data_IF_782881027193
#
_entry.id   IF_782881027193
#
_cell.length_a   1.000
_cell.length_b   1.000
_cell.length_c   1.000
_cell.angle_alpha   90.00
_cell.angle_beta   90.00
_cell.angle_gamma   90.00
#
_symmetry.space_group_name_H-M   'P 1'
#
loop_
_entity.id
_entity.type
_entity.pdbx_description
1 polymer ?
#
# COMPACT_ATOMS: atom_id res chain seq x y z
N UNK A 1 -8.83 0.57 -12.10
CA UNK A 1 -7.13 1.25 -12.86
C UNK A 1 -7.20 -0.45 -13.44
N UNK A 2 -6.59 0.24 -14.79
CA UNK A 2 -6.28 -1.92 -15.25
C UNK A 2 -5.03 -1.30 -15.71
N UNK A 3 -4.40 -2.11 -14.96
CA UNK A 3 -2.83 -2.37 -15.07
C UNK A 3 -2.31 -2.82 -16.69
N UNK A 4 -1.46 -2.11 -17.05
CA UNK A 4 -0.94 -2.63 -18.66
C UNK A 4 -0.37 -3.71 -18.62
N UNK A 5 -0.26 -4.62 -20.13
CA UNK A 5 1.39 -5.17 -19.97
C UNK A 5 2.34 -4.99 -19.55
N UNK A 6 2.92 -3.74 -19.89
CA UNK A 6 3.83 -3.51 -19.57
C UNK A 6 4.63 -3.55 -17.94
N UNK A 7 3.10 -3.07 -17.09
CA UNK A 7 2.98 -3.67 -15.47
C UNK A 7 3.16 -5.07 -15.45
N UNK A 8 2.73 -6.01 -16.16
CA UNK A 8 2.19 -7.52 -15.79
C UNK A 8 3.72 -7.86 -16.68
N UNK A 9 4.79 -7.48 -17.31
CA UNK A 9 6.04 -7.86 -17.75
C UNK A 9 6.83 -7.21 -16.37
N UNK A 10 6.62 -6.14 -16.36
CA UNK A 10 7.39 -5.81 -14.99
C UNK A 10 7.42 -6.47 -13.78
N UNK A 11 6.87 -7.07 -13.05
CA UNK A 11 6.06 -7.70 -12.18
C UNK A 11 6.51 -9.52 -12.65
N UNK A 12 6.85 -9.54 -13.46
CA UNK A 12 7.22 -10.47 -14.16
C UNK A 12 8.47 -11.09 -13.21
N UNK A 13 9.06 -10.03 -14.18
CA UNK A 13 10.69 -10.08 -14.06
C UNK A 13 11.12 -9.95 -12.85
N UNK A 14 10.30 -8.80 -11.81
CA UNK A 14 10.90 -9.24 -10.87
C UNK A 14 10.53 -10.35 -9.53
N UNK A 15 9.12 -11.01 -10.17
CA UNK A 15 9.19 -12.08 -9.40
C UNK A 15 10.34 -13.49 -10.01
N UNK A 16 11.36 -13.48 -11.25
CA UNK A 16 11.43 -14.27 -11.44
C UNK A 16 12.92 -13.89 -10.46
N UNK A 17 13.38 -12.89 -10.80
CA UNK A 17 14.91 -12.17 -10.35
C UNK A 17 14.79 -12.21 -8.49
N UNK A 18 13.53 -12.13 -7.91
CA UNK A 18 13.26 -12.24 -6.38
C UNK A 18 13.24 -13.77 -5.99
N UNK A 19 12.29 -14.97 -6.83
CA UNK A 19 12.21 -15.71 -6.11
C UNK A 19 13.83 -16.65 -6.40
N UNK A 20 14.78 -16.73 -7.16
CA UNK A 20 15.94 -17.22 -7.04
C UNK A 20 16.50 -16.55 -5.65
N UNK A 21 16.85 -15.31 -5.65
CA UNK A 21 17.31 -14.48 -4.60
C UNK A 21 16.82 -14.85 -3.13
N UNK A 22 15.57 -14.87 -3.47
CA UNK A 22 14.47 -15.46 -1.76
C UNK A 22 14.70 -16.99 -1.47
N UNK A 23 15.11 -17.79 -2.25
CA UNK A 23 14.96 -19.32 -2.51
C UNK A 23 13.34 -19.63 -2.34
N UNK A 24 12.75 -18.94 -2.57
CA UNK A 24 11.04 -19.26 -2.65
C UNK A 24 10.78 -20.06 -3.68
N UNK A 25 9.58 -20.93 -3.62
CA UNK A 25 8.94 -21.56 -5.02
C UNK A 25 7.69 -21.21 -5.05
N UNK A 26 7.29 -21.06 -6.19
CA UNK A 26 6.00 -20.55 -6.63
C UNK A 26 4.93 -21.10 -5.96
N UNK A 27 4.83 -22.39 -5.48
CA UNK A 27 3.64 -22.81 -4.37
C UNK A 27 3.71 -21.91 -3.76
N UNK A 28 4.97 -21.61 -2.96
CA UNK A 28 4.97 -20.92 -1.45
C UNK A 28 4.86 -19.72 -1.42
N UNK A 29 5.15 -18.95 -2.36
CA UNK A 29 4.53 -17.63 -2.93
C UNK A 29 2.84 -17.76 -3.12
N UNK A 30 2.40 -18.36 -3.99
CA UNK A 30 1.21 -18.86 -4.13
C UNK A 30 0.33 -19.08 -2.53
N UNK A 31 0.95 -19.86 -1.90
CA UNK A 31 0.34 -19.62 -0.63
C UNK A 31 0.20 -18.45 0.62
N UNK A 32 1.06 -17.93 0.08
CA UNK A 32 1.49 -16.67 0.60
C UNK A 32 0.27 -15.85 0.35
N UNK A 33 0.20 -15.76 -0.49
CA UNK A 33 -1.13 -14.70 -1.21
C UNK A 33 -2.16 -15.26 -1.05
N UNK A 34 -2.64 -16.55 -0.35
CA UNK A 34 -3.74 -17.75 -0.37
C UNK A 34 -4.66 -18.02 -1.49
N UNK A 35 -3.30 -17.98 -2.63
CA UNK A 35 -3.72 -18.47 -4.15
C UNK A 35 -3.27 -19.78 -4.49
N UNK A 36 -3.92 -20.62 -5.42
CA UNK A 36 -3.52 -21.76 -6.47
C UNK A 36 -2.27 -21.35 -6.80
N UNK A 37 -1.45 -22.25 -7.02
CA UNK A 37 -0.16 -22.26 -7.70
C UNK A 37 -0.69 -21.82 -9.69
N UNK A 38 -1.90 -22.54 -10.12
CA UNK A 38 -2.64 -22.50 -11.29
C UNK A 38 -2.84 -20.64 -11.04
N UNK A 39 -3.37 -20.34 -10.48
CA UNK A 39 -3.51 -18.80 -10.06
C UNK A 39 -2.67 -17.78 -10.41
N UNK A 40 -1.80 -18.03 -9.21
CA UNK A 40 -0.65 -17.30 -9.57
C UNK A 40 0.12 -16.82 -10.83
N UNK A 41 0.10 -18.36 -11.37
CA UNK A 41 0.93 -18.45 -13.01
C UNK A 41 -0.38 -17.64 -13.91
N UNK A 42 -1.42 -17.43 -13.57
CA UNK A 42 -2.30 -17.13 -15.03
C UNK A 42 -2.06 -15.71 -14.37
N UNK A 43 -2.06 -14.95 -13.15
CA UNK A 43 -1.89 -13.81 -12.84
C UNK A 43 -0.29 -13.26 -13.33
N UNK A 44 0.57 -13.97 -13.69
CA UNK A 44 1.54 -13.54 -13.91
C UNK A 44 2.07 -13.37 -15.24
N UNK A 45 1.17 -13.85 -16.01
CA UNK A 45 1.46 -14.91 -17.42
C UNK A 45 0.43 -13.93 -18.27
N UNK A 46 -0.39 -13.18 -18.34
CA UNK A 46 -1.74 -12.65 -18.98
C UNK A 46 -2.98 -13.04 -18.64
N UNK A 47 -3.30 -14.02 -18.09
CA UNK A 47 -4.72 -14.70 -18.37
C UNK A 47 -5.77 -14.45 -17.64
N UNK A 48 -5.07 -13.71 -16.34
CA UNK A 48 -5.98 -13.18 -15.35
C UNK A 48 -5.38 -11.21 -15.35
N UNK A 49 -7.01 -10.35 -14.90
CA UNK A 49 -6.66 -9.12 -14.57
C UNK A 49 -5.70 -8.99 -13.45
N UNK A 50 -5.09 -8.43 -13.00
CA UNK A 50 -4.20 -7.75 -11.84
C UNK A 50 -4.77 -6.70 -11.22
N UNK A 51 -5.15 -7.23 -9.39
CA UNK A 51 -5.52 -6.29 -8.91
C UNK A 51 -4.85 -5.40 -8.32
N UNK A 52 -4.89 -3.81 -7.33
CA UNK A 52 -4.21 -3.59 -6.49
C UNK A 52 -3.86 -4.68 -4.93
N UNK A 53 -4.61 -5.08 -4.86
CA UNK A 53 -4.66 -6.42 -3.56
C UNK A 53 -3.98 -7.64 -4.21
N UNK A 54 -3.79 -7.89 -5.43
CA UNK A 54 -2.77 -8.58 -5.35
C UNK A 54 -1.39 -8.43 -5.83
N UNK A 55 -1.42 -6.84 -6.23
CA UNK A 55 0.07 -6.23 -6.44
C UNK A 55 0.61 -5.84 -5.05
N UNK A 56 -0.47 -5.31 -4.19
CA UNK A 56 0.20 -5.04 -2.34
C UNK A 56 0.65 -6.02 -1.76
N UNK A 57 -0.05 -6.96 -1.70
CA UNK A 57 0.27 -8.59 -0.91
C UNK A 57 1.54 -8.92 -1.91
N UNK A 58 1.69 -8.75 -3.10
CA UNK A 58 2.82 -9.44 -3.75
C UNK A 58 4.15 -8.66 -3.66
N UNK A 59 4.50 -7.31 -3.60
CA UNK A 59 5.10 -6.62 -3.20
C UNK A 59 5.52 -6.86 -1.20
N UNK A 60 4.61 -6.70 -1.02
CA UNK A 60 4.55 -6.73 0.79
C UNK A 60 5.84 -8.19 1.21
N UNK A 61 5.41 -9.51 0.20
CA UNK A 61 5.76 -10.33 0.27
C UNK A 61 7.56 -10.56 -0.02
N UNK A 62 7.55 -10.00 -0.78
CA UNK A 62 9.15 -9.59 -1.61
C UNK A 62 9.94 -8.50 -0.86
N UNK A 63 9.27 -7.99 0.12
CA UNK A 63 10.04 -6.43 0.59
C UNK A 63 10.14 -5.24 -0.70
N UNK A 64 9.22 -5.15 -1.04
CA UNK A 64 9.49 -4.37 -2.44
C UNK A 64 8.32 -2.98 -2.34
N UNK A 65 8.31 -1.99 -2.95
CA UNK A 65 7.38 -0.96 -2.88
C UNK A 65 6.80 -1.23 -4.41
N UNK A 66 5.73 -1.18 -4.58
CA UNK A 66 5.02 -1.38 -6.03
C UNK A 66 5.52 -0.23 -7.03
N UNK A 67 5.37 0.65 -6.29
CA UNK A 67 5.69 2.15 -7.13
C UNK A 67 7.32 2.10 -7.94
N UNK A 68 8.16 1.60 -7.14
CA UNK A 68 9.52 1.33 -7.84
C UNK A 68 9.63 -0.05 -9.30
N UNK A 69 8.46 -0.77 -9.20
CA UNK A 69 8.49 -1.89 -9.88
C UNK A 69 7.22 -1.64 -11.09
N UNK A 70 5.91 -1.05 -11.00
CA UNK A 70 4.92 -0.58 -11.97
C UNK A 70 5.44 0.41 -12.48
N UNK A 71 5.42 0.32 -13.93
CA UNK A 71 6.04 1.90 -15.11
C UNK A 71 4.32 2.15 -14.35
N UNK A 72 3.11 1.89 -14.02
CA UNK A 72 2.00 2.19 -14.22
C UNK A 72 1.92 3.32 -13.20
N UNK A 73 2.30 2.79 -11.83
CA UNK A 73 2.70 3.58 -10.78
C UNK A 73 3.94 4.71 -10.50
N UNK A 74 4.57 4.24 -11.58
CA UNK A 74 5.66 5.89 -11.05
C UNK A 74 5.22 6.78 -11.65
N UNK A 75 4.53 6.96 -12.52
CA UNK A 75 3.99 8.19 -13.77
C UNK A 75 3.28 8.33 -12.39
N UNK A 76 1.94 8.20 -11.72
CA UNK A 76 1.48 8.81 -10.76
C UNK A 76 2.57 9.29 -9.31
N UNK A 77 3.53 8.46 -9.17
CA UNK A 77 4.53 8.52 -8.06
C UNK A 77 4.67 10.13 -8.36
N UNK A 78 5.26 10.71 -9.14
CA UNK A 78 5.27 11.75 -9.52
C UNK A 78 4.19 13.33 -9.38
N UNK A 79 3.06 12.55 -9.38
CA UNK A 79 1.96 13.35 -9.24
C UNK A 79 1.16 13.49 -7.83
N UNK A 80 0.97 12.71 -7.05
CA UNK A 80 0.07 12.78 -5.79
C UNK A 80 1.51 12.96 -4.46
N UNK A 81 2.07 13.42 -3.25
CA UNK A 81 1.69 13.65 -2.47
C UNK A 81 0.10 14.03 -1.65
N UNK A 82 -0.34 12.36 -1.59
CA UNK A 82 -1.58 11.75 -0.85
C UNK A 82 -1.54 12.46 0.42
N UNK A 83 -2.66 13.46 0.63
CA UNK A 83 -2.79 14.24 1.57
C UNK A 83 -3.21 12.82 2.38
N UNK A 84 -2.50 12.50 3.73
CA UNK A 84 -3.11 11.65 4.97
C UNK A 84 -3.94 12.39 5.64
N UNK A 85 -5.14 12.30 5.78
CA UNK A 85 -5.81 13.17 7.07
C UNK A 85 -5.95 12.60 8.02
N UNK A 86 -5.37 13.17 8.85
CA UNK A 86 -4.73 12.28 10.53
C UNK A 86 -6.01 13.43 11.55
N UNK A 87 -7.02 12.17 12.22
CA UNK A 87 -7.56 12.73 13.00
C UNK A 87 -7.05 12.52 14.42
N UNK A 88 -7.31 13.60 15.05
CA UNK A 88 -6.89 13.19 16.41
C UNK A 88 -8.24 13.40 17.23
N UNK A 89 -8.94 12.81 18.12
CA UNK A 89 -9.93 13.10 19.36
C UNK A 89 -9.32 13.43 20.58
N UNK A 90 -9.76 13.93 21.31
CA UNK A 90 -9.52 14.28 22.58
C UNK A 90 -10.63 14.58 23.63
N UNK A 91 -10.39 13.70 25.00
CA UNK A 91 -11.00 14.26 26.08
C UNK A 91 -11.08 15.03 26.94
N UNK A 92 -11.53 16.04 27.76
CA UNK A 92 -10.73 17.21 28.35
C UNK A 92 -11.92 17.04 29.64
N UNK A 93 -11.43 16.71 30.86
CA UNK A 93 -11.95 16.43 32.22
C UNK A 93 -12.42 18.04 32.49
N UNK A 94 -13.37 18.74 31.89
CA UNK A 94 -14.15 20.26 32.02
C UNK A 94 -14.87 20.79 31.09
N UNK A 95 -15.47 21.86 31.48
CA UNK A 95 -15.93 22.60 29.88
C UNK A 95 -15.43 23.37 29.14
N UNK A 96 -14.73 22.98 27.98
CA UNK A 96 -14.12 23.57 26.92
C UNK A 96 -14.92 24.97 26.34
N UNK A 97 -14.17 25.99 26.51
CA UNK A 97 -14.33 27.71 26.69
C UNK A 97 -14.18 27.69 24.85
N UNK A 98 -12.78 27.84 24.68
CA UNK A 98 -12.48 27.66 23.37
C UNK A 98 -11.57 26.77 22.95
N UNK A 99 -11.59 26.47 21.56
CA UNK A 99 -10.82 26.14 20.75
C UNK A 99 -9.69 27.14 19.46
N UNK A 100 -9.25 26.90 19.56
CA UNK A 100 -8.00 27.59 18.70
C UNK A 100 -6.64 27.26 17.49
N UNK A 101 -6.37 27.21 16.45
CA UNK A 101 -5.39 26.50 15.94
C UNK A 101 -4.60 27.90 15.53
N UNK A 102 -2.85 27.87 16.33
CA UNK A 102 -2.24 28.42 15.93
C UNK A 102 -1.12 27.43 15.02
N UNK A 103 -0.53 28.05 13.94
CA UNK A 103 0.59 27.45 13.06
C UNK A 103 0.14 26.29 13.35
N UNK A 104 0.99 25.18 14.09
CA UNK A 104 0.85 23.97 13.89
C UNK A 104 -0.04 22.97 15.44
N UNK A 105 -0.41 23.92 15.82
CA UNK A 105 -0.86 23.46 17.03
C UNK A 105 -2.48 23.83 17.67
N UNK A 106 -2.68 22.88 18.27
CA UNK A 106 -4.34 23.40 18.56
C UNK A 106 -4.53 23.68 19.90
N UNK A 107 -4.74 24.51 20.50
CA UNK A 107 -5.14 24.87 21.66
C UNK A 107 -6.46 24.66 22.17
N UNK A 108 -6.80 24.12 23.51
CA UNK A 108 -8.06 23.85 24.19
C UNK A 108 -8.02 24.56 25.77
N UNK A 109 -8.81 25.35 25.47
CA UNK A 109 -9.03 26.23 26.76
C UNK A 109 -10.21 25.47 27.54
N UNK A 110 -10.09 25.04 28.35
CA UNK A 110 -10.96 24.69 29.31
C UNK A 110 -11.32 24.70 31.07
N UNK A 111 -12.10 24.69 31.63
CA UNK A 111 -12.24 25.22 32.64
C UNK A 111 -12.66 23.86 33.69
N UNK A 112 -11.92 23.72 34.68
CA UNK A 112 -12.12 22.15 35.57
C UNK A 112 -12.17 22.89 36.85
N UNK A 113 -13.33 22.34 37.51
CA UNK A 113 -13.22 22.55 38.70
C UNK A 113 -13.39 20.94 39.97
N UNK A 114 -12.05 21.31 41.12
CA UNK A 114 -11.75 20.56 41.61
C UNK A 114 -12.39 20.03 42.64
#
# INVERSE_FOLDING_TARGET
>A
MVFSEEDRQALYNVWMSQKAKMHLTQMEMAKRLNLTQLEFSHLLRGDSSLSMTFISQFCRHLHIEPHRVLPSLKQTATSEVKAICLKNRISVDGDIQHVSIEGNQVIIEYIHYA
#
